data_IF_435028271290
#
_entry.id   IF_435028271290
#
_cell.length_a   1.000
_cell.length_b   1.000
_cell.length_c   1.000
_cell.angle_alpha   90.00
_cell.angle_beta   90.00
_cell.angle_gamma   90.00
#
_symmetry.space_group_name_H-M   'P 1'
#
loop_
_entity.id
_entity.type
_entity.pdbx_description
1 polymer ?
#
# COMPACT_ATOMS: atom_id res chain seq x y z
N UNK A 1 -31.70 13.47 -9.54
CA UNK A 1 -30.58 12.59 -9.25
C UNK A 1 -29.21 13.14 -9.27
N UNK A 2 -29.04 13.17 -7.75
CA UNK A 2 -27.66 14.15 -7.43
C UNK A 2 -26.80 12.75 -7.07
N UNK A 3 -25.81 12.61 -8.26
CA UNK A 3 -24.76 11.74 -8.15
C UNK A 3 -23.71 12.20 -7.34
N UNK A 4 -23.61 11.52 -5.95
CA UNK A 4 -23.01 11.73 -5.04
C UNK A 4 -21.44 10.87 -5.53
N UNK A 5 -21.04 11.45 -6.33
CA UNK A 5 -19.30 11.17 -6.52
C UNK A 5 -18.19 11.71 -5.24
N UNK A 6 -19.15 11.09 -4.30
CA UNK A 6 -17.95 11.79 -2.94
C UNK A 6 -16.97 11.20 -3.28
N UNK A 7 -15.97 11.26 -3.49
CA UNK A 7 -14.88 10.53 -3.78
C UNK A 7 -14.68 9.27 -2.59
N UNK A 8 -14.42 8.51 -3.13
CA UNK A 8 -13.94 6.94 -2.24
C UNK A 8 -12.99 7.09 -1.47
N UNK A 9 -12.49 8.42 -1.65
CA UNK A 9 -11.05 8.82 -1.92
C UNK A 9 -10.09 8.39 -0.62
N UNK A 10 -11.09 9.20 0.78
CA UNK A 10 -10.11 9.43 1.80
C UNK A 10 -10.20 8.14 2.97
N UNK A 11 -11.72 7.44 3.36
CA UNK A 11 -11.83 6.72 3.51
C UNK A 11 -11.36 5.52 3.72
N UNK A 12 -11.26 5.17 2.00
CA UNK A 12 -10.67 3.33 1.71
C UNK A 12 -9.47 3.65 1.67
N UNK A 13 -8.41 5.02 1.62
CA UNK A 13 -7.31 4.74 1.61
C UNK A 13 -6.80 4.96 2.95
N UNK A 14 -7.33 5.09 4.00
CA UNK A 14 -7.02 5.41 5.22
C UNK A 14 -7.11 4.51 5.53
N UNK A 15 -8.41 3.25 5.34
CA UNK A 15 -8.82 1.85 5.95
C UNK A 15 -7.27 0.96 5.37
N UNK A 16 -6.96 1.14 4.12
CA UNK A 16 -5.97 0.48 3.59
C UNK A 16 -4.57 0.52 4.53
N UNK A 17 -4.13 2.01 4.58
CA UNK A 17 -2.67 1.99 5.52
C UNK A 17 -3.01 1.58 7.08
N UNK A 18 -4.37 1.71 7.52
CA UNK A 18 -4.85 0.94 9.08
C UNK A 18 -4.54 -0.25 9.08
N UNK A 19 -5.13 -1.15 8.10
CA UNK A 19 -4.85 -2.39 7.69
C UNK A 19 -3.09 -3.00 7.41
N UNK A 20 -2.13 -2.45 6.88
CA UNK A 20 -0.63 -2.40 6.68
C UNK A 20 -0.30 -2.09 8.22
N UNK A 21 -0.51 -1.46 9.13
CA UNK A 21 -0.43 -0.82 10.13
C UNK A 21 0.19 -2.08 11.21
N UNK A 22 -1.62 -2.78 11.09
CA UNK A 22 -2.30 -3.91 11.65
C UNK A 22 -1.31 -5.53 10.98
N UNK A 23 -1.15 -5.36 9.66
CA UNK A 23 -0.31 -6.45 9.81
C UNK A 23 1.41 -6.41 10.09
N UNK A 24 1.52 -5.23 9.98
CA UNK A 24 3.59 -5.12 10.60
C UNK A 24 3.40 -4.97 12.46
N UNK A 25 2.25 -4.56 13.13
CA UNK A 25 1.98 -4.97 14.02
C UNK A 25 1.81 -6.83 14.31
N UNK A 26 1.12 -7.15 13.68
CA UNK A 26 1.09 -8.61 13.36
C UNK A 26 2.83 -9.52 13.65
N UNK A 27 3.16 -9.06 12.29
CA UNK A 27 4.43 -9.78 11.64
C UNK A 27 5.56 -9.44 13.15
N UNK A 28 5.35 -7.90 13.52
CA UNK A 28 6.29 -7.59 14.23
C UNK A 28 8.05 -7.55 13.65
N UNK A 29 9.12 -8.07 14.28
CA UNK A 29 10.31 -8.73 13.78
C UNK A 29 10.19 -9.32 12.67
N UNK A 30 9.16 -9.59 11.96
CA UNK A 30 9.16 -10.52 10.52
C UNK A 30 8.79 -9.49 9.78
N UNK A 31 8.46 -8.49 9.97
CA UNK A 31 7.97 -7.33 8.67
C UNK A 31 9.00 -7.18 7.52
N UNK A 32 8.89 -6.94 6.52
CA UNK A 32 10.52 -6.40 5.93
C UNK A 32 9.62 -5.43 4.79
N UNK A 33 9.92 -4.18 4.65
CA UNK A 33 9.60 -3.29 4.05
C UNK A 33 10.46 -3.79 2.55
N UNK A 34 9.88 -4.10 1.59
CA UNK A 34 10.96 -4.84 0.66
C UNK A 34 11.35 -3.55 -0.64
N UNK A 35 10.41 -1.99 -0.24
CA UNK A 35 11.14 -0.79 -1.03
C UNK A 35 11.31 -0.85 -2.29
N UNK A 36 12.30 -0.62 -3.29
CA UNK A 36 12.67 -0.66 -4.47
C UNK A 36 12.89 -2.36 -4.74
N UNK A 37 13.36 -3.57 -3.61
CA UNK A 37 13.63 -4.36 -4.45
C UNK A 37 12.46 -5.46 -5.22
N UNK A 38 11.28 -5.16 -4.95
CA UNK A 38 10.62 -6.00 -6.04
C UNK A 38 10.57 -5.35 -7.28
N UNK A 39 10.91 -4.23 -7.87
CA UNK A 39 11.49 -3.39 -9.10
C UNK A 39 12.37 -3.26 -9.52
N UNK A 40 13.16 -4.29 -8.56
CA UNK A 40 14.79 -4.31 -9.66
C UNK A 40 14.96 -5.44 -10.59
N UNK A 41 14.34 -6.12 -11.22
CA UNK A 41 13.32 -6.77 -12.46
C UNK A 41 13.55 -5.93 -13.73
N UNK A 42 12.97 -5.17 -13.06
CA UNK A 42 12.12 -3.76 -14.00
C UNK A 42 13.12 -2.98 -14.52
N UNK A 43 14.11 -2.61 -13.43
CA UNK A 43 15.43 -1.19 -13.59
C UNK A 43 16.54 -2.19 -14.43
N UNK A 44 16.81 -3.07 -14.13
CA UNK A 44 18.00 -3.94 -14.90
C UNK A 44 17.88 -4.51 -16.06
N UNK A 45 16.34 -4.39 -16.77
CA UNK A 45 16.16 -4.50 -17.95
C UNK A 45 16.32 -3.01 -18.93
N UNK A 46 16.65 -1.72 -18.35
CA UNK A 46 16.73 -0.82 -19.00
C UNK A 46 18.02 0.07 -18.95
N UNK A 47 19.16 -1.50 -18.82
CA UNK A 47 20.51 -0.70 -18.83
C UNK A 47 21.58 -1.34 -19.81
#
# INVERSE_FOLDING_TARGET
LQIKTGSLSRSERVAKYNRLLEIEDELGDQAVFAGLKPYQSFLDQAS
#
